data_IF_511142492208
#
_entry.id   IF_511142492208
#
_cell.length_a   1.000
_cell.length_b   1.000
_cell.length_c   1.000
_cell.angle_alpha   90.00
_cell.angle_beta   90.00
_cell.angle_gamma   90.00
#
_symmetry.space_group_name_H-M   'P 1'
#
loop_
_entity.id
_entity.type
_entity.pdbx_description
1 polymer ?
#
# COMPACT_ATOMS: atom_id res chain seq x y z
N UNK A 1 0.53 1.30 6.14
CA UNK A 1 0.34 0.99 4.97
C UNK A 1 -0.42 2.44 3.78
N UNK A 2 -2.06 2.67 4.71
CA UNK A 2 -2.56 3.92 3.71
C UNK A 2 -1.32 4.96 3.20
N UNK A 3 -0.86 5.55 3.80
CA UNK A 3 0.23 6.33 3.32
C UNK A 3 0.69 6.07 2.50
N UNK A 4 1.53 5.27 2.77
CA UNK A 4 2.67 4.38 1.32
C UNK A 4 1.73 4.24 0.07
N UNK A 5 0.47 3.48 0.05
CA UNK A 5 -0.45 3.18 -0.99
C UNK A 5 -0.93 4.52 -1.26
N UNK A 6 -1.45 5.26 -0.59
CA UNK A 6 -2.00 6.19 -1.51
C UNK A 6 -0.54 7.28 -2.30
N UNK A 7 0.78 7.53 -1.30
CA UNK A 7 1.96 8.25 -2.25
C UNK A 7 1.58 7.11 -3.41
N UNK A 8 2.49 6.35 -3.38
CA UNK A 8 2.29 5.09 -5.09
C UNK A 8 0.84 5.54 -5.56
N UNK A 9 -0.11 5.71 -5.28
CA UNK A 9 -0.96 5.68 -6.83
C UNK A 9 -0.78 7.49 -6.71
N UNK A 10 -0.97 8.42 -5.84
CA UNK A 10 -0.37 9.63 -6.50
C UNK A 10 0.80 9.98 -7.56
N UNK A 11 1.92 8.74 -7.18
CA UNK A 11 3.38 9.44 -7.66
C UNK A 11 3.22 8.17 -9.60
N UNK A 12 2.02 7.36 -9.41
CA UNK A 12 2.01 6.44 -10.65
C UNK A 12 0.83 6.72 -11.42
N UNK A 13 0.16 7.52 -11.09
CA UNK A 13 -1.04 8.38 -11.94
C UNK A 13 -0.31 8.92 -12.96
N UNK A 14 -0.52 8.83 -14.03
CA UNK A 14 0.07 9.40 -15.59
C UNK A 14 -0.77 10.59 -15.92
N UNK A 15 -2.36 11.33 -15.26
CA UNK A 15 -2.52 12.45 -15.22
C UNK A 15 -2.03 13.32 -14.31
N UNK A 16 -1.35 13.03 -13.10
CA UNK A 16 -1.01 14.36 -12.64
C UNK A 16 0.50 14.68 -13.17
N UNK A 17 0.52 15.61 -13.55
CA UNK A 17 1.37 16.64 -14.27
C UNK A 17 2.05 17.06 -13.59
N UNK A 18 2.36 17.04 -12.13
CA UNK A 18 3.11 17.35 -10.98
C UNK A 18 4.31 16.62 -10.59
N UNK A 19 4.04 15.29 -11.52
CA UNK A 19 4.88 14.00 -10.68
C UNK A 19 6.55 14.69 -11.14
N UNK A 20 7.82 14.32 -10.19
CA UNK A 20 9.35 15.01 -11.15
C UNK A 20 9.17 13.65 -12.02
N UNK A 21 9.57 14.13 -13.16
CA UNK A 21 10.42 13.18 -13.99
C UNK A 21 10.24 11.55 -13.93
N UNK A 22 9.45 10.83 -14.71
CA UNK A 22 9.15 9.26 -14.85
C UNK A 22 10.34 8.46 -14.01
N UNK A 23 11.90 8.74 -13.98
CA UNK A 23 12.64 7.95 -13.52
C UNK A 23 12.49 8.60 -11.86
N UNK A 24 13.10 9.33 -11.57
CA UNK A 24 12.65 9.82 -10.12
C UNK A 24 11.30 9.16 -9.40
N UNK A 25 10.39 8.16 -9.52
CA UNK A 25 8.91 7.90 -9.01
C UNK A 25 9.73 7.07 -7.86
N UNK A 26 10.44 5.78 -8.58
CA UNK A 26 10.81 4.88 -7.64
C UNK A 26 11.83 5.39 -6.22
N UNK A 27 12.94 6.61 -6.71
CA UNK A 27 13.46 7.21 -5.57
C UNK A 27 12.24 7.42 -4.19
N UNK A 28 11.71 8.15 -4.91
CA UNK A 28 10.31 8.97 -4.26
C UNK A 28 9.53 8.10 -3.31
N UNK A 29 9.21 7.29 -3.61
CA UNK A 29 8.72 5.94 -3.32
C UNK A 29 9.46 5.35 -2.29
N UNK A 30 10.84 5.31 -2.20
CA UNK A 30 11.55 4.70 -1.39
C UNK A 30 11.91 5.38 -0.38
N UNK A 31 12.02 6.58 -0.69
CA UNK A 31 12.07 7.72 0.38
C UNK A 31 10.80 7.74 1.36
N UNK A 32 9.57 7.76 0.79
CA UNK A 32 8.57 7.66 1.84
C UNK A 32 8.84 6.32 2.50
N UNK A 33 8.92 5.13 2.33
CA UNK A 33 8.99 3.85 2.90
C UNK A 33 9.89 4.26 4.34
N UNK A 34 11.59 5.39 3.52
CA UNK A 34 12.59 5.84 4.29
C UNK A 34 12.15 6.58 5.64
N UNK A 35 11.27 7.27 5.07
CA UNK A 35 10.70 8.15 6.23
C UNK A 35 9.83 7.37 7.23
N UNK A 36 8.90 6.80 6.91
CA UNK A 36 7.48 6.00 7.44
C UNK A 36 8.38 5.02 8.65
N UNK A 37 9.81 4.23 8.13
CA UNK A 37 10.77 3.50 9.31
C UNK A 37 11.41 4.34 9.95
N UNK A 38 11.79 5.28 9.84
CA UNK A 38 12.56 6.39 10.53
C UNK A 38 11.21 6.81 11.79
N UNK A 39 9.94 7.08 11.50
CA UNK A 39 9.08 6.93 12.39
C UNK A 39 8.05 6.14 12.97
N UNK A 40 7.94 5.39 12.68
CA UNK A 40 7.32 4.25 13.11
C UNK A 40 8.21 2.94 13.17
N UNK A 41 9.21 2.55 13.05
CA UNK A 41 9.51 1.11 13.14
C UNK A 41 10.13 0.95 14.22
N UNK A 42 10.00 1.92 15.39
CA UNK A 42 9.78 2.07 16.62
C UNK A 42 8.89 1.23 17.52
N UNK A 43 7.48 1.16 17.12
CA UNK A 43 6.46 1.12 17.30
C UNK A 43 5.89 -0.34 16.89
N UNK A 44 6.33 -0.58 15.60
CA UNK A 44 5.07 -1.62 14.46
C UNK A 44 6.84 -2.14 13.65
N UNK A 45 7.90 -1.85 13.47
CA UNK A 45 8.72 -2.47 12.75
C UNK A 45 8.69 -2.61 11.18
N UNK A 46 7.67 -1.48 10.65
CA UNK A 46 7.27 -1.24 9.39
C UNK A 46 6.80 -2.63 8.77
N UNK A 47 5.51 -3.10 9.72
CA UNK A 47 5.21 -4.60 8.93
C UNK A 47 3.72 -3.79 7.66
N UNK A 48 4.58 -2.99 6.94
CA UNK A 48 3.21 -2.63 6.04
C UNK A 48 3.14 -3.59 4.70
N UNK A 49 3.55 -4.70 4.46
CA UNK A 49 3.97 -5.76 3.23
C UNK A 49 3.50 -7.21 4.23
N UNK A 50 2.42 -8.25 3.79
CA UNK A 50 2.81 -9.33 4.25
C UNK A 50 3.32 -10.34 3.48
N UNK A 51 3.86 -10.01 2.33
CA UNK A 51 4.79 -10.72 2.28
C UNK A 51 6.14 -10.74 2.41
N UNK A 52 6.42 -9.43 3.01
CA UNK A 52 7.89 -9.09 3.82
C UNK A 52 8.07 -9.11 5.35
N UNK A 53 6.90 -9.80 5.42
CA UNK A 53 6.76 -10.21 7.04
C UNK A 53 6.40 -11.32 7.27
N UNK A 54 5.61 -12.15 6.29
CA UNK A 54 4.89 -14.01 6.79
C UNK A 54 6.33 -14.57 6.08
N UNK A 55 6.56 -14.27 5.01
CA UNK A 55 7.94 -14.98 4.18
C UNK A 55 8.81 -15.90 5.16
N UNK A 56 9.62 -14.54 5.40
CA UNK A 56 10.42 -14.65 6.41
C UNK A 56 10.21 -15.31 7.64
N UNK A 57 9.18 -15.45 8.17
CA UNK A 57 8.36 -15.99 9.43
C UNK A 57 8.60 -17.59 9.34
N UNK A 58 8.09 -17.46 7.95
CA UNK A 58 7.30 -19.46 7.64
C UNK A 58 9.19 -19.90 7.69
N UNK A 59 10.08 -19.12 7.01
CA UNK A 59 11.30 -19.59 7.08
C UNK A 59 12.02 -19.86 8.16
N UNK A 60 12.12 -18.91 9.15
CA UNK A 60 12.36 -19.28 10.47
C UNK A 60 11.80 -19.67 11.48
N UNK A 61 10.33 -20.49 11.03
CA UNK A 61 9.73 -21.15 12.06
C UNK A 61 9.88 -22.54 11.48
N UNK A 62 10.42 -22.65 10.09
CA UNK A 62 10.66 -24.58 9.40
C UNK A 62 12.61 -24.46 9.63
N UNK A 63 13.11 -23.43 10.42
CA UNK A 63 14.20 -23.47 10.69
C UNK A 63 14.20 -23.99 12.28
N UNK A 64 13.58 -23.88 12.90
CA UNK A 64 13.52 -24.16 14.35
C UNK A 64 13.72 -23.53 15.38
N UNK A 65 12.77 -22.06 14.63
CA UNK A 65 12.75 -21.10 16.02
C UNK A 65 11.51 -21.04 16.77
N UNK A 66 10.35 -21.62 15.72
CA UNK A 66 9.35 -21.93 17.18
C UNK A 66 8.47 -20.66 16.83
N UNK A 67 8.04 -20.71 17.97
CA UNK A 67 6.99 -19.48 18.77
C UNK A 67 7.19 -18.32 18.69
N UNK A 68 8.75 -18.03 18.29
CA UNK A 68 8.96 -16.43 18.01
C UNK A 68 8.94 -16.33 17.19
N UNK A 69 8.48 -17.20 15.88
CA UNK A 69 8.93 -16.79 14.43
C UNK A 69 7.03 -17.13 14.17
N UNK A 70 6.62 -17.92 14.56
CA UNK A 70 4.96 -17.92 14.38
C UNK A 70 4.25 -18.83 15.07
N UNK A 71 3.52 -17.69 16.34
CA UNK A 71 2.43 -16.54 15.97
C UNK A 71 3.21 -15.43 16.22
N UNK A 72 5.01 -15.64 16.64
CA UNK A 72 5.62 -14.45 17.50
C UNK A 72 5.18 -13.73 18.57
N UNK A 73 5.98 -12.88 18.93
CA UNK A 73 6.11 -12.17 20.32
C UNK A 73 4.09 -11.96 20.46
N UNK A 74 3.75 -12.17 21.83
CA UNK A 74 2.49 -11.55 21.49
C UNK A 74 1.55 -12.01 20.68
N UNK A 75 1.60 -13.21 19.85
CA UNK A 75 0.96 -13.62 19.35
C UNK A 75 0.72 -12.43 18.21
N UNK A 76 1.23 -11.48 17.58
CA UNK A 76 0.92 -10.18 16.89
C UNK A 76 1.01 -10.71 15.43
N UNK A 77 1.82 -11.40 14.74
CA UNK A 77 1.96 -11.61 13.34
C UNK A 77 0.56 -11.31 12.51
N UNK A 78 -0.37 -11.36 12.83
CA UNK A 78 -1.95 -11.15 12.04
C UNK A 78 -1.81 -9.60 11.84
N UNK A 79 -1.15 -9.18 12.28
CA UNK A 79 -1.39 -7.73 12.46
C UNK A 79 -0.65 -7.34 10.81
N UNK A 80 0.29 -8.16 10.99
CA UNK A 80 1.53 -7.65 9.40
C UNK A 80 0.81 -7.62 8.26
N UNK A 81 -0.55 -8.96 8.47
CA UNK A 81 -1.15 -9.44 7.24
C UNK A 81 -2.29 -8.57 6.86
N UNK A 82 -3.38 -8.73 7.72
CA UNK A 82 -4.42 -7.93 7.99
C UNK A 82 -4.22 -6.25 7.90
N UNK A 83 -3.23 -5.80 8.58
CA UNK A 83 -3.38 -3.87 8.68
C UNK A 83 -2.94 -4.02 6.89
N UNK A 84 -2.20 -4.47 6.77
CA UNK A 84 -1.61 -4.00 5.30
C UNK A 84 -3.16 -4.23 4.21
N UNK A 85 -3.82 -5.46 4.37
CA UNK A 85 -4.84 -5.42 3.59
C UNK A 85 -5.75 -4.72 3.72
N UNK A 86 -5.99 -3.94 4.87
CA UNK A 86 -6.88 -3.08 4.94
C UNK A 86 -6.35 -1.72 4.66
N UNK A 87 -5.02 -1.38 5.20
CA UNK A 87 -4.47 0.30 5.02
C UNK A 87 -4.25 0.69 3.86
N UNK A 88 -4.22 -0.53 2.46
CA UNK A 88 -3.29 -0.54 1.02
C UNK A 88 -4.77 -0.08 0.47
N UNK A 89 -6.10 -1.03 0.53
CA UNK A 89 -7.02 0.08 -0.19
C UNK A 89 -7.80 0.84 0.33
N UNK A 90 -7.39 1.73 1.74
CA UNK A 90 -7.90 2.76 2.09
C UNK A 90 -7.26 4.01 2.06
N UNK A 91 -5.45 3.45 1.13
CA UNK A 91 -4.82 4.44 0.86
C UNK A 91 -5.20 4.95 -0.43
N UNK A 92 -5.70 3.88 -1.28
CA UNK A 92 -6.52 4.04 -2.98
C UNK A 92 -7.33 5.02 -2.53
N UNK A 93 -7.90 4.64 -1.71
CA UNK A 93 -10.04 5.38 -1.62
C UNK A 93 -9.23 6.60 -1.37
N UNK A 94 -8.43 7.36 -0.45
CA UNK A 94 -8.29 8.93 -0.47
C UNK A 94 -7.48 9.29 -1.20
N UNK A 95 -6.47 8.18 -2.05
CA UNK A 95 -5.90 8.96 -3.50
C UNK A 95 -7.41 9.39 -4.21
N UNK A 96 -8.28 8.30 -4.30
CA UNK A 96 -9.29 8.64 -5.26
C UNK A 96 -10.56 9.68 -4.93
N UNK A 97 -10.37 10.06 -3.67
CA UNK A 97 -11.43 11.15 -3.55
C UNK A 97 -10.45 12.38 -3.37
N UNK A 98 -9.17 12.54 -3.04
CA UNK A 98 -9.04 13.72 -2.43
C UNK A 98 -7.77 14.33 -3.82
N UNK A 99 -7.46 13.50 -4.75
CA UNK A 99 -6.07 14.19 -5.95
C UNK A 99 -6.86 13.45 -6.55
N UNK A 100 -7.51 12.54 -7.11
CA UNK A 100 -8.11 11.91 -8.59
C UNK A 100 -9.22 12.99 -9.15
N UNK A 101 -9.82 13.60 -8.28
CA UNK A 101 -10.97 14.34 -9.19
C UNK A 101 -10.58 15.83 -9.61
N UNK A 102 -9.00 16.13 -8.73
CA UNK A 102 -8.47 17.31 -9.10
C UNK A 102 -7.69 17.34 -10.11
N UNK A 103 -7.55 16.06 -11.20
CA UNK A 103 -6.43 15.61 -11.86
C UNK A 103 -7.42 15.86 -13.84
N UNK A 104 -6.78 16.11 -14.61
CA UNK A 104 -6.81 16.57 -15.82
C UNK A 104 -8.03 15.49 -16.65
N UNK A 105 -9.40 15.47 -16.98
CA UNK A 105 -10.35 13.85 -17.36
C UNK A 105 -10.76 13.63 -15.97
N UNK A 106 -10.56 13.80 -14.86
CA UNK A 106 -11.35 13.71 -13.32
C UNK A 106 -12.83 13.37 -13.24
N UNK A 107 -14.10 13.96 -14.32
CA UNK A 107 -14.82 13.54 -14.27
C UNK A 107 -15.54 12.32 -14.90
N UNK A 108 -16.07 11.48 -13.46
CA UNK A 108 -16.67 10.30 -13.23
C UNK A 108 -17.19 9.99 -14.69
N UNK A 109 -16.98 8.92 -15.73
CA UNK A 109 -17.19 8.53 -16.50
C UNK A 109 -18.94 7.73 -15.87
N UNK A 110 -19.75 8.55 -16.53
CA UNK A 110 -21.32 7.67 -16.18
C UNK A 110 -20.97 6.19 -16.55
N UNK A 111 -21.33 5.21 -15.46
CA UNK A 111 -21.10 4.06 -15.62
C UNK A 111 -22.53 4.06 -16.49
N UNK A 112 -21.69 3.56 -18.19
CA UNK A 112 -22.56 2.88 -19.04
C UNK A 112 -23.24 1.95 -19.13
N UNK A 113 -24.07 1.58 -18.16
CA UNK A 113 -24.78 0.57 -18.02
C UNK A 113 -25.46 0.14 -19.41
N UNK A 114 -24.33 -1.24 -20.62
CA UNK A 114 -24.40 -1.12 -21.46
C UNK A 114 -26.08 -1.46 -21.79
N UNK A 115 -26.49 -0.52 -22.47
CA UNK A 115 -28.16 -1.30 -23.07
C UNK A 115 -27.65 -1.95 -24.12
N UNK A 116 -28.20 -3.27 -23.38
CA UNK A 116 -29.00 -4.07 -23.91
C UNK A 116 -28.69 -3.82 -25.78
N UNK A 117 -27.75 -4.64 -26.79
CA UNK A 117 -28.45 -4.72 -28.29
C UNK A 117 -29.29 -5.21 -28.63
N UNK A 118 -30.40 -5.04 -28.10
CA UNK A 118 -31.71 -5.99 -28.13
C UNK A 118 -33.06 -5.20 -28.22
N UNK A 119 -32.70 -3.62 -28.39
CA UNK A 119 -33.93 -2.91 -28.68
C UNK A 119 -33.86 -2.28 -30.15
#
# INVERSE_FOLDING_TARGET
>A
TAILAFVIFALTERRNAGIPTNGMVPFFIGFTVAALISLFAPITQGGWNPARDFGPRIVSWLAGWGDIAIPGPEGGFWVYILGPLVGAPLGALMFKLVIEPGLPGGKPEPVQIARSKYE
#
